data_IF_442489442020
#
_entry.id   IF_442489442020
#
_cell.length_a   1.000
_cell.length_b   1.000
_cell.length_c   1.000
_cell.angle_alpha   90.00
_cell.angle_beta   90.00
_cell.angle_gamma   90.00
#
_symmetry.space_group_name_H-M   'P 1'
#
loop_
_entity.id
_entity.type
_entity.pdbx_description
1 polymer ?
#
# COMPACT_ATOMS: atom_id res chain seq x y z
N UNK A 1 -10.93 11.17 8.38
CA UNK A 1 -10.56 10.02 6.97
C UNK A 1 -9.71 10.20 6.18
N UNK A 2 -8.20 10.05 6.96
CA UNK A 2 -7.33 10.84 6.22
C UNK A 2 -6.47 10.05 5.33
N UNK A 3 -6.20 10.12 4.01
CA UNK A 3 -5.95 9.53 3.38
C UNK A 3 -4.49 8.86 2.89
N UNK A 4 -4.12 9.65 3.82
CA UNK A 4 -2.33 9.06 4.01
C UNK A 4 -2.51 7.39 5.47
N UNK A 5 -3.56 7.81 5.85
CA UNK A 5 -3.51 6.75 6.58
C UNK A 5 -4.08 5.83 6.06
N UNK A 6 -4.87 5.44 5.62
CA UNK A 6 -5.25 4.92 4.20
C UNK A 6 -4.26 3.88 3.34
N UNK A 7 -3.88 4.64 2.90
CA UNK A 7 -3.11 4.20 1.97
C UNK A 7 -1.57 3.55 2.49
N UNK A 8 -1.36 4.24 3.70
CA UNK A 8 0.04 3.35 4.43
C UNK A 8 -0.88 2.05 5.08
N UNK A 9 -1.85 1.88 5.84
CA UNK A 9 -2.72 0.94 5.74
C UNK A 9 -2.90 -0.22 4.49
N UNK A 10 -3.06 0.76 3.47
CA UNK A 10 -3.59 -0.09 2.38
C UNK A 10 -2.20 -0.90 1.84
N UNK A 11 -0.93 0.04 1.94
CA UNK A 11 -0.06 -0.76 1.58
C UNK A 11 1.14 -1.95 2.60
N UNK A 12 0.25 -1.52 3.97
CA UNK A 12 0.88 -2.64 4.76
C UNK A 12 -0.14 -4.11 4.57
N UNK A 13 -1.62 -3.81 4.15
CA UNK A 13 -2.31 -4.90 3.38
C UNK A 13 -1.75 -5.78 2.51
N UNK A 14 -0.59 -5.32 1.32
CA UNK A 14 -0.36 -5.97 0.34
C UNK A 14 0.84 -6.89 0.62
N UNK A 15 1.95 -6.38 2.17
CA UNK A 15 2.75 -7.59 2.35
C UNK A 15 2.16 -8.56 3.04
N UNK A 16 1.14 -8.43 3.90
CA UNK A 16 0.68 -10.01 4.86
C UNK A 16 -0.67 -10.19 5.14
N UNK A 17 -0.94 -10.86 5.53
CA UNK A 17 -2.56 -10.93 6.33
C UNK A 17 -3.02 -9.88 6.91
N UNK A 18 -3.70 -9.56 7.23
CA UNK A 18 -4.67 -8.28 8.36
C UNK A 18 -3.97 -8.68 9.93
N UNK A 19 -4.14 -9.93 10.11
CA UNK A 19 -4.01 -10.48 11.19
C UNK A 19 -2.29 -10.32 11.80
N UNK A 20 -1.24 -10.31 10.91
CA UNK A 20 0.13 -9.78 11.68
C UNK A 20 0.76 -8.47 11.33
N UNK A 21 -0.11 -7.90 12.42
CA UNK A 21 0.39 -6.51 12.20
C UNK A 21 1.59 -5.76 13.68
N UNK A 22 1.48 -6.58 14.68
CA UNK A 22 2.24 -6.12 15.58
C UNK A 22 3.90 -6.48 14.83
N UNK A 23 4.28 -7.48 14.09
CA UNK A 23 5.63 -8.03 13.66
C UNK A 23 5.63 -7.17 12.43
N UNK A 24 5.03 -6.99 11.64
CA UNK A 24 4.92 -6.05 10.40
C UNK A 24 5.05 -4.43 10.46
N UNK A 25 4.70 -3.62 11.33
CA UNK A 25 5.23 -2.58 12.18
C UNK A 25 6.70 -2.82 12.92
N UNK A 26 6.94 -3.79 13.21
CA UNK A 26 8.44 -3.71 13.96
C UNK A 26 9.36 -3.78 12.59
N UNK A 27 9.21 -4.79 11.69
CA UNK A 27 9.91 -5.06 10.80
C UNK A 27 9.78 -3.65 9.99
N UNK A 28 9.12 -2.99 9.58
CA UNK A 28 8.63 -1.38 8.96
C UNK A 28 9.10 -0.31 9.73
N UNK A 29 9.38 -0.66 11.33
CA UNK A 29 9.63 0.59 11.90
C UNK A 29 11.56 0.44 11.86
N UNK A 30 11.82 -0.81 12.06
CA UNK A 30 13.35 -1.49 11.66
C UNK A 30 14.09 -0.81 9.96
N UNK A 31 12.95 -1.08 9.35
CA UNK A 31 13.57 -0.70 7.83
C UNK A 31 13.46 0.88 7.88
N UNK A 32 12.54 1.35 8.20
CA UNK A 32 12.60 2.81 8.10
C UNK A 32 13.33 3.76 8.66
N UNK A 33 13.78 3.38 10.53
CA UNK A 33 15.04 3.59 11.08
C UNK A 33 16.20 3.57 10.25
N UNK A 34 16.59 2.72 10.02
CA UNK A 34 17.57 2.26 9.01
C UNK A 34 18.01 3.06 7.92
N UNK A 35 16.78 3.35 6.88
CA UNK A 35 16.64 4.69 5.80
C UNK A 35 16.68 5.98 6.29
N UNK A 36 16.48 6.33 8.19
CA UNK A 36 16.52 7.63 8.25
C UNK A 36 17.46 7.97 9.34
N UNK A 37 17.88 6.97 9.47
CA UNK A 37 19.47 7.09 10.23
C UNK A 37 18.92 7.35 11.69
N UNK A 38 17.72 7.26 12.40
CA UNK A 38 17.04 7.59 13.44
C UNK A 38 16.64 6.58 13.83
N UNK A 39 16.25 6.42 15.32
CA UNK A 39 15.13 5.42 15.58
C UNK A 39 13.74 5.22 15.64
N UNK A 40 13.02 4.48 14.46
CA UNK A 40 11.56 4.46 14.69
C UNK A 40 11.17 3.19 15.44
N UNK A 41 9.98 3.92 16.19
CA UNK A 41 8.86 2.61 16.87
C UNK A 41 7.75 2.26 15.92
N UNK A 42 7.46 1.05 16.35
CA UNK A 42 6.18 0.64 15.89
C UNK A 42 5.16 0.98 15.64
N UNK A 43 4.71 2.20 17.27
CA UNK A 43 4.27 2.86 17.23
C UNK A 43 3.63 3.75 16.35
N UNK A 44 4.93 4.63 16.12
CA UNK A 44 4.63 5.40 14.83
C UNK A 44 4.46 5.17 13.51
N UNK A 45 4.50 3.46 13.33
CA UNK A 45 4.19 3.12 12.64
C UNK A 45 2.15 3.15 12.39
N UNK A 46 1.90 2.35 13.96
CA UNK A 46 0.77 2.02 14.05
C UNK A 46 -0.16 3.56 13.68
N UNK A 47 0.67 4.87 14.67
CA UNK A 47 -0.09 5.67 14.48
C UNK A 47 -0.46 6.59 12.83
N UNK A 48 0.83 5.90 12.52
CA UNK A 48 0.69 6.58 10.73
C UNK A 48 -0.87 6.18 9.85
N UNK A 49 -0.92 4.56 10.58
CA UNK A 49 -1.90 3.53 9.84
C UNK A 49 -3.42 4.20 10.68
N UNK A 50 -3.13 4.59 12.06
CA UNK A 50 -4.56 4.96 12.23
C UNK A 50 -4.96 6.32 12.19
N UNK A 51 -4.80 7.34 11.53
CA UNK A 51 -4.69 8.59 11.26
C UNK A 51 -4.36 9.07 12.74
N UNK A 52 -3.72 8.63 13.38
CA UNK A 52 -3.19 9.41 14.95
C UNK A 52 -2.41 10.49 15.15
N UNK A 53 -2.94 11.46 14.73
CA UNK A 53 -1.88 12.47 14.27
C UNK A 53 -1.32 12.62 12.85
N UNK A 54 -0.26 13.57 12.74
CA UNK A 54 0.26 13.93 11.57
C UNK A 54 1.76 13.29 11.55
N UNK A 55 2.08 11.93 10.39
CA UNK A 55 3.33 11.44 10.70
C UNK A 55 3.88 12.39 10.15
N UNK A 56 5.28 12.32 9.97
CA UNK A 56 6.07 13.18 9.55
C UNK A 56 6.66 12.64 8.49
N UNK A 57 6.98 13.82 6.97
CA UNK A 57 7.00 13.62 5.97
C UNK A 57 8.21 12.71 5.56
N UNK A 58 9.24 12.58 6.76
CA UNK A 58 10.29 11.57 5.95
C UNK A 58 9.95 10.27 6.39
N UNK A 59 8.86 9.72 7.30
CA UNK A 59 8.56 8.47 7.76
C UNK A 59 7.80 8.24 6.62
N UNK A 60 6.69 9.27 5.84
CA UNK A 60 5.83 8.78 4.87
C UNK A 60 6.83 8.27 3.71
N UNK A 61 7.88 9.33 3.18
CA UNK A 61 8.79 8.79 2.37
C UNK A 61 9.65 7.70 2.42
N UNK A 62 10.00 6.90 3.93
CA UNK A 62 10.78 5.86 4.32
C UNK A 62 9.74 4.51 3.79
N UNK A 63 8.69 4.91 4.21
CA UNK A 63 7.49 3.99 4.39
C UNK A 63 7.20 3.72 2.85
N UNK A 64 6.98 4.39 2.11
CA UNK A 64 6.72 4.66 0.51
C UNK A 64 7.91 4.16 -0.22
N UNK A 65 9.20 4.12 0.25
CA UNK A 65 10.89 3.47 -0.63
C UNK A 65 10.59 1.87 0.05
N UNK A 66 10.03 1.87 1.11
CA UNK A 66 10.01 0.40 1.45
C UNK A 66 9.24 -0.92 0.93
N UNK A 67 8.00 0.23 -0.05
CA UNK A 67 7.15 -0.58 -1.15
C UNK A 67 7.79 -0.30 -2.01
N UNK A 68 8.57 0.02 -2.03
CA UNK A 68 8.71 0.40 -3.85
C UNK A 68 7.77 1.34 -4.61
N UNK A 69 7.07 2.04 -3.82
CA UNK A 69 5.80 3.03 -4.15
C UNK A 69 6.47 4.47 -4.25
N UNK A 70 6.52 5.35 -5.62
CA UNK A 70 6.53 6.86 -5.76
C UNK A 70 6.20 7.34 -4.03
N UNK A 71 7.20 7.85 -3.44
CA UNK A 71 6.94 8.71 -2.46
C UNK A 71 5.40 9.59 -2.03
N UNK A 72 5.45 10.03 -3.59
CA UNK A 72 4.64 11.32 -3.86
C UNK A 72 2.93 10.38 -3.84
N UNK A 73 3.24 9.43 -3.65
CA UNK A 73 2.04 8.31 -3.51
C UNK A 73 1.14 8.76 -1.81
N UNK A 74 2.61 8.73 -0.79
CA UNK A 74 2.14 9.71 0.53
C UNK A 74 1.93 11.07 0.95
N UNK A 75 3.35 11.57 0.03
CA UNK A 75 3.20 12.96 0.24
C UNK A 75 2.57 13.74 -0.48
N UNK A 76 1.76 13.63 -1.64
CA UNK A 76 0.59 14.39 -2.73
C UNK A 76 -0.42 13.53 -3.00
N UNK A 77 -0.80 12.69 -2.26
CA UNK A 77 -1.80 11.75 -2.22
C UNK A 77 -2.77 12.25 -3.62
N UNK A 78 -3.22 13.70 -3.23
CA UNK A 78 -4.40 14.00 -4.42
C UNK A 78 -3.63 14.21 -6.12
N UNK A 79 -2.31 14.28 -6.39
CA UNK A 79 -2.44 14.05 -7.49
C UNK A 79 -2.86 13.29 -8.29
N UNK A 80 -3.28 13.39 -9.53
CA UNK A 80 -3.84 12.56 -10.46
C UNK A 80 -3.39 11.41 -10.41
N UNK A 81 -2.19 11.22 -10.86
CA UNK A 81 -1.20 9.97 -11.18
C UNK A 81 -1.71 9.05 -10.35
N UNK A 82 -1.47 9.83 -8.67
CA UNK A 82 -1.21 8.78 -7.31
C UNK A 82 -2.62 8.34 -7.09
N UNK A 83 -4.12 9.21 -7.46
CA UNK A 83 -5.13 8.67 -7.01
C UNK A 83 -5.36 7.98 -8.20
N UNK A 84 -5.23 7.52 -9.64
CA UNK A 84 -5.10 6.25 -10.21
C UNK A 84 -4.43 5.42 -9.88
N UNK A 85 -2.96 5.58 -8.96
CA UNK A 85 -2.05 4.36 -8.69
C UNK A 85 -3.04 3.89 -7.36
N UNK A 86 -3.63 4.66 -6.84
CA UNK A 86 -4.37 3.83 -5.67
C UNK A 86 -5.53 3.43 -5.99
N UNK A 87 -6.01 3.29 -7.04
CA UNK A 87 -6.94 2.85 -7.44
C UNK A 87 -6.68 1.17 -7.87
N UNK A 88 -5.60 1.60 -8.64
CA UNK A 88 -4.69 -0.31 -9.12
C UNK A 88 -4.34 -1.03 -7.98
N UNK A 89 -3.87 -0.31 -7.20
CA UNK A 89 -3.58 -0.85 -5.54
C UNK A 89 -5.09 -1.74 -5.03
N UNK A 90 -5.60 -0.39 -4.58
CA UNK A 90 -7.10 -1.16 -4.32
C UNK A 90 -7.92 -2.39 -4.80
N UNK A 91 -7.48 -2.77 -6.26
CA UNK A 91 -8.35 -3.90 -7.18
C UNK A 91 -7.07 -4.94 -6.88
N UNK A 92 -6.23 -4.58 -7.03
CA UNK A 92 -5.00 -5.47 -6.23
C UNK A 92 -5.54 -6.57 -4.84
N UNK A 93 -5.90 -5.55 -4.13
CA UNK A 93 -5.86 -5.70 -2.81
C UNK A 93 -7.01 -6.77 -2.73
N UNK A 94 -8.35 -6.15 -3.65
CA UNK A 94 -9.54 -6.86 -3.59
C UNK A 94 -9.00 -8.17 -4.47
N UNK A 95 -8.07 -8.15 -5.55
CA UNK A 95 -8.00 -9.38 -6.57
C UNK A 95 -7.53 -10.79 -5.49
N UNK A 96 -6.60 -10.80 -4.87
CA UNK A 96 -6.01 -11.07 -3.42
C UNK A 96 -6.93 -11.66 -2.57
N UNK A 97 -7.65 -10.77 -2.09
CA UNK A 97 -8.91 -11.36 -1.01
C UNK A 97 -9.72 -12.45 -1.35
N UNK A 98 -10.13 -12.00 -2.72
CA UNK A 98 -10.96 -13.25 -3.33
C UNK A 98 -10.09 -14.60 -4.16
N UNK A 99 -8.77 -14.56 -3.66
CA UNK A 99 -8.34 -15.60 -4.25
C UNK A 99 -7.67 -15.65 -6.14
N UNK A 100 -8.12 -14.66 -6.56
CA UNK A 100 -8.08 -14.25 -7.49
C UNK A 100 -6.34 -14.72 -8.35
N UNK A 101 -6.17 -15.87 -8.66
CA UNK A 101 -4.46 -15.58 -9.25
C UNK A 101 -4.39 -15.11 -10.53
N UNK A 102 -3.84 -13.66 -9.98
CA UNK A 102 -3.34 -12.90 -11.52
C UNK A 102 -2.16 -13.53 -11.25
N UNK A 103 -2.32 -14.76 -12.10
CA UNK A 103 -0.58 -15.70 -12.57
C UNK A 103 0.29 -14.44 -13.93
N UNK A 104 -0.14 -13.85 -13.95
CA UNK A 104 0.96 -12.52 -14.94
C UNK A 104 1.23 -10.85 -15.04
N UNK A 105 0.59 -10.78 -13.76
CA UNK A 105 0.83 -9.39 -13.69
C UNK A 105 2.05 -8.89 -13.35
N UNK A 106 2.83 -8.18 -14.17
CA UNK A 106 4.42 -8.33 -13.93
C UNK A 106 4.10 -6.11 -13.51
N UNK A 107 4.47 -6.55 -12.37
CA UNK A 107 4.50 -4.31 -12.17
C UNK A 107 6.07 -4.38 -11.83
N UNK A 108 6.41 -4.10 -13.61
CA UNK A 108 7.79 -3.71 -13.58
C UNK A 108 7.62 -2.27 -14.18
N UNK A 109 7.13 -1.50 -13.67
CA UNK A 109 6.89 -0.17 -14.76
C UNK A 109 6.17 0.20 -15.55
N UNK A 110 5.65 -0.75 -16.40
CA UNK A 110 4.67 -0.82 -17.11
C UNK A 110 3.17 -1.00 -17.12
N UNK A 111 2.37 -0.71 -18.11
CA UNK A 111 1.26 -0.15 -18.26
C UNK A 111 0.32 -1.10 -17.84
N UNK A 112 -0.88 -0.76 -16.70
CA UNK A 112 -1.76 -1.85 -16.78
C UNK A 112 -2.79 -1.51 -17.82
N UNK A 113 -2.99 -2.88 -18.46
CA UNK A 113 -3.22 -2.87 -19.90
C UNK A 113 -5.19 -2.93 -19.35
N UNK A 114 -5.81 -2.33 -20.16
CA UNK A 114 -7.00 -2.23 -20.18
C UNK A 114 -7.85 -3.79 -20.00
N UNK A 115 -7.39 -4.62 -20.97
CA UNK A 115 -7.28 -5.88 -20.59
C UNK A 115 -7.42 -6.35 -19.46
N UNK A 116 -6.21 -6.28 -18.93
CA UNK A 116 -5.81 -6.95 -17.43
C UNK A 116 -6.80 -6.36 -16.37
N UNK A 117 -7.52 -5.08 -16.16
CA UNK A 117 -8.39 -5.01 -15.76
C UNK A 117 -9.83 -5.27 -16.06
N UNK A 118 -10.34 -5.42 -17.29
CA UNK A 118 -11.69 -5.84 -17.64
C UNK A 118 -11.35 -7.71 -17.43
N UNK A 119 -10.52 -8.22 -17.31
CA UNK A 119 -10.22 -9.46 -17.02
C UNK A 119 -10.62 -9.96 -15.19
N UNK A 120 -9.83 -9.01 -14.74
CA UNK A 120 -10.07 -8.60 -12.94
C UNK A 120 -11.66 -8.12 -12.61
N UNK A 121 -12.42 -7.25 -13.65
CA UNK A 121 -13.66 -7.13 -13.53
C UNK A 121 -14.21 -8.18 -13.38
N UNK A 122 -14.07 -8.90 -15.08
CA UNK A 122 -14.77 -10.19 -14.82
C UNK A 122 -14.59 -11.06 -13.91
N UNK A 123 -13.68 -11.42 -13.21
CA UNK A 123 -13.26 -12.05 -12.58
C UNK A 123 -14.12 -11.47 -11.55
N UNK A 124 -14.05 -11.02 -10.52
CA UNK A 124 -14.94 -10.54 -9.21
C UNK A 124 -16.48 -10.53 -9.56
N UNK A 125 -16.74 -10.20 -10.63
CA UNK A 125 -18.07 -10.42 -11.33
C UNK A 125 -18.64 -12.13 -11.03
N UNK A 126 -17.74 -13.11 -11.93
CA UNK A 126 -18.07 -14.35 -11.79
C UNK A 126 -17.42 -15.07 -10.23
N UNK A 127 -16.89 -14.33 -9.48
CA UNK A 127 -16.51 -14.55 -7.87
C UNK A 127 -17.27 -14.19 -6.98
N UNK A 128 -19.00 -13.33 -7.61
CA UNK A 128 -19.64 -12.89 -6.56
C UNK A 128 -21.26 -13.80 -6.77
N UNK A 129 -21.32 -14.09 -5.52
CA UNK A 129 -22.38 -15.01 -5.64
C UNK A 129 -24.04 -15.14 -5.89
#
# INVERSE_FOLDING_TARGET
MNLVATRVDRLCGLLGSHEAAPEQNTDLATRAGQLLGRPVTPDDIADARREAGAPPPDLLHAIATHFDVDPRYLLDPECEEMRTLDHKLAILATARTLGIKLGAVHFRGGEFSVEALELLIATVRDARP
#
